data_IF_553728987850
#
_entry.id   IF_553728987850
#
_cell.length_a   1.000
_cell.length_b   1.000
_cell.length_c   1.000
_cell.angle_alpha   90.00
_cell.angle_beta   90.00
_cell.angle_gamma   90.00
#
_symmetry.space_group_name_H-M   'P 1'
#
loop_
_entity.id
_entity.type
_entity.pdbx_description
1 polymer ?
#
# COMPACT_ATOMS: atom_id res chain seq x y z
N UNK A 1 18.90 -23.94 4.40
CA UNK A 1 17.79 -23.66 5.43
C UNK A 1 17.38 -22.04 4.67
N UNK A 2 18.67 -21.11 3.61
CA UNK A 2 17.79 -19.90 2.98
C UNK A 2 17.03 -20.29 2.28
N UNK A 3 16.80 -21.27 1.39
CA UNK A 3 15.92 -21.53 0.21
C UNK A 3 14.23 -21.98 0.95
N UNK A 4 14.05 -22.43 1.82
CA UNK A 4 12.64 -22.81 2.95
C UNK A 4 12.32 -21.64 3.34
N UNK A 5 13.29 -20.68 3.93
CA UNK A 5 12.69 -19.25 4.31
C UNK A 5 12.20 -18.07 3.09
N UNK A 6 12.81 -18.35 1.93
CA UNK A 6 12.72 -17.75 0.91
C UNK A 6 11.67 -18.48 0.21
N UNK A 7 11.15 -19.55 0.12
CA UNK A 7 9.82 -20.03 -0.43
C UNK A 7 8.88 -19.78 0.52
N UNK A 8 9.01 -19.53 1.72
CA UNK A 8 7.66 -19.04 3.10
C UNK A 8 7.35 -17.19 2.85
N UNK A 9 8.72 -16.87 2.90
CA UNK A 9 8.60 -15.17 2.70
C UNK A 9 7.79 -14.97 0.95
N UNK A 10 8.04 -16.12 0.04
CA UNK A 10 7.27 -16.18 -1.18
C UNK A 10 5.59 -15.94 -1.05
N UNK A 11 5.64 -16.97 -0.10
CA UNK A 11 3.91 -17.88 -0.10
C UNK A 11 3.16 -16.55 0.69
N UNK A 12 3.98 -16.05 1.74
CA UNK A 12 3.27 -15.18 2.44
C UNK A 12 2.96 -13.86 1.89
N UNK A 13 3.67 -13.23 1.23
CA UNK A 13 3.91 -12.70 0.23
C UNK A 13 2.34 -12.51 -0.92
N UNK A 14 2.42 -13.97 -1.33
CA UNK A 14 1.75 -13.81 -2.62
C UNK A 14 0.44 -14.15 -2.10
N UNK A 15 0.12 -15.05 -0.57
CA UNK A 15 -1.25 -15.05 -0.29
C UNK A 15 -1.92 -13.78 0.66
N UNK A 16 -1.16 -13.10 0.90
CA UNK A 16 -1.29 -11.34 1.60
C UNK A 16 -1.90 -10.78 -0.07
N UNK A 17 -1.24 -10.88 -1.27
CA UNK A 17 -1.48 -10.06 -2.25
C UNK A 17 -2.45 -10.89 -2.96
N UNK A 18 -2.91 -11.81 -3.11
CA UNK A 18 -4.27 -12.50 -3.20
C UNK A 18 -5.27 -12.42 -2.51
N UNK A 19 -5.53 -12.14 -1.21
CA UNK A 19 -5.93 -12.08 -0.61
C UNK A 19 -6.86 -10.09 -0.42
N UNK A 20 -5.42 -9.31 -0.66
CA UNK A 20 -5.80 -8.09 -1.10
C UNK A 20 -6.38 -7.77 -2.47
N UNK A 21 -6.29 -8.40 -3.35
CA UNK A 21 -6.87 -8.48 -4.80
C UNK A 21 -8.51 -8.82 -4.62
N UNK A 22 -8.64 -10.37 -3.65
CA UNK A 22 -10.19 -10.72 -3.97
C UNK A 22 -10.57 -10.06 -2.72
N UNK A 23 -10.46 -9.24 -1.54
CA UNK A 23 -11.10 -8.18 -1.04
C UNK A 23 -10.96 -6.73 -1.43
N UNK A 24 -10.42 -6.55 -2.93
CA UNK A 24 -10.49 -5.10 -3.41
C UNK A 24 -11.90 -5.19 -4.27
N UNK A 25 -13.09 -4.11 -3.98
CA UNK A 25 -13.88 -3.81 -4.57
C UNK A 25 -14.40 -4.54 -5.93
N UNK A 26 -13.07 -3.77 -6.90
CA UNK A 26 -13.09 -3.72 -8.24
C UNK A 26 -12.51 -4.81 -8.70
N UNK A 27 -11.32 -5.34 -7.66
CA UNK A 27 -10.72 -6.59 -8.82
C UNK A 27 -11.08 -7.67 -7.85
N UNK A 28 -11.90 -8.33 -6.76
CA UNK A 28 -12.34 -9.29 -6.40
C UNK A 28 -13.82 -9.74 -7.51
N UNK A 29 -14.28 -8.54 -8.05
CA UNK A 29 -15.38 -8.61 -9.18
C UNK A 29 -14.58 -8.72 -10.75
N UNK A 30 -13.12 -8.68 -10.79
CA UNK A 30 -13.04 -8.94 -12.23
C UNK A 30 -12.54 -10.56 -12.51
N UNK A 31 -13.28 -10.78 -13.88
CA UNK A 31 -13.46 -12.08 -14.26
C UNK A 31 -11.91 -12.79 -14.43
N UNK A 32 -11.16 -12.21 -15.08
CA UNK A 32 -9.81 -12.23 -15.08
C UNK A 32 -8.86 -12.88 -13.46
N UNK A 33 -9.29 -12.66 -12.95
CA UNK A 33 -9.09 -12.52 -11.33
C UNK A 33 -9.38 -14.11 -11.07
N UNK A 34 -10.55 -13.87 -11.56
CA UNK A 34 -11.45 -15.38 -11.30
C UNK A 34 -10.53 -16.65 -12.22
N UNK A 35 -10.81 -16.17 -13.46
CA UNK A 35 -9.74 -17.13 -14.54
C UNK A 35 -8.48 -17.46 -13.75
N UNK A 36 -7.78 -16.30 -13.50
CA UNK A 36 -6.11 -16.94 -13.11
C UNK A 36 -5.87 -17.56 -11.49
N UNK A 37 -7.32 -17.37 -11.34
CA UNK A 37 -7.33 -18.73 -9.93
C UNK A 37 -7.64 -19.67 -10.20
N UNK A 38 -8.18 -20.24 -10.81
CA UNK A 38 -8.93 -21.31 -11.23
C UNK A 38 -8.50 -22.02 -12.76
N UNK A 39 -8.04 -21.72 -13.76
CA UNK A 39 -7.30 -22.22 -14.73
C UNK A 39 -5.91 -22.03 -14.68
N UNK A 40 -5.49 -23.35 -14.68
CA UNK A 40 -3.94 -23.41 -14.78
C UNK A 40 -3.39 -23.21 -15.83
N UNK A 41 -3.99 -23.00 -17.54
CA UNK A 41 -3.02 -23.02 -18.78
C UNK A 41 -4.14 -21.37 -19.34
N UNK A 42 -4.08 -20.16 -18.86
CA UNK A 42 -4.47 -18.71 -19.12
C UNK A 42 -2.85 -18.26 -19.93
N UNK A 43 -3.25 -18.56 -21.63
CA UNK A 43 -2.55 -17.60 -22.53
C UNK A 43 -2.38 -16.34 -22.35
N UNK A 44 -1.39 -15.83 -21.45
CA UNK A 44 -0.97 -14.33 -21.42
C UNK A 44 -1.20 -13.63 -22.53
N UNK A 45 -1.57 -13.93 -23.71
CA UNK A 45 -1.78 -13.07 -24.94
C UNK A 45 -3.15 -12.87 -25.11
N UNK A 46 -4.44 -13.96 -24.48
CA UNK A 46 -5.74 -13.79 -24.58
C UNK A 46 -6.28 -12.91 -23.44
N UNK A 47 -5.57 -12.46 -22.33
CA UNK A 47 -5.76 -11.34 -21.58
C UNK A 47 -5.46 -10.37 -21.62
N UNK A 48 -3.77 -9.94 -22.13
CA UNK A 48 -4.29 -8.92 -22.87
C UNK A 48 -4.81 -8.14 -23.54
N UNK A 49 -4.96 -8.66 -24.62
CA UNK A 49 -6.65 -8.44 -25.63
C UNK A 49 -7.41 -8.16 -25.00
N UNK A 50 -7.94 -9.04 -24.51
CA UNK A 50 -9.39 -8.73 -23.34
C UNK A 50 -8.85 -7.25 -22.78
N UNK A 51 -7.96 -7.25 -21.75
CA UNK A 51 -8.37 -6.30 -21.02
C UNK A 51 -7.93 -4.91 -21.74
N UNK A 52 -7.15 -5.14 -22.89
CA UNK A 52 -7.21 -4.02 -23.97
C UNK A 52 -8.28 -3.45 -24.43
N UNK A 53 -9.50 -4.54 -24.91
CA UNK A 53 -10.51 -3.86 -25.45
C UNK A 53 -11.85 -3.61 -24.16
N UNK A 54 -11.38 -4.00 -23.32
CA UNK A 54 -12.16 -3.60 -21.86
C UNK A 54 -11.72 -1.90 -21.55
N UNK A 55 -10.72 -2.16 -21.61
CA UNK A 55 -10.08 -0.72 -21.38
C UNK A 55 -10.97 0.43 -22.59
N UNK A 56 -10.71 0.25 -24.09
CA UNK A 56 -10.94 0.87 -25.25
C UNK A 56 -12.14 1.25 -25.16
N UNK A 57 -13.42 0.19 -24.67
CA UNK A 57 -14.97 0.04 -24.21
C UNK A 57 -15.45 1.30 -23.47
N UNK A 58 -14.54 1.42 -22.17
CA UNK A 58 -14.17 2.47 -21.50
C UNK A 58 -14.16 3.45 -21.33
N UNK A 59 -13.23 3.97 -22.49
CA UNK A 59 -13.05 5.19 -22.93
C UNK A 59 -14.03 5.78 -23.91
N UNK A 60 -14.75 5.01 -24.26
CA UNK A 60 -15.76 4.94 -25.54
C UNK A 60 -16.92 5.80 -24.56
N UNK A 61 -17.09 5.02 -23.01
CA UNK A 61 -18.09 5.34 -22.51
C UNK A 61 -18.11 6.70 -21.76
N UNK A 62 -16.77 7.33 -21.34
CA UNK A 62 -16.22 8.04 -20.77
C UNK A 62 -16.35 9.75 -21.62
N UNK A 63 -16.48 9.26 -22.95
CA UNK A 63 -16.84 10.72 -23.55
C UNK A 63 -18.18 10.92 -23.61
N UNK A 64 -19.52 10.46 -23.32
CA UNK A 64 -20.90 10.54 -23.17
C UNK A 64 -21.29 11.01 -22.21
N UNK A 65 -20.68 11.24 -20.99
CA UNK A 65 -21.18 12.10 -19.80
C UNK A 65 -20.28 13.45 -19.22
N UNK A 66 -20.91 14.22 -20.03
CA UNK A 66 -19.37 15.56 -20.55
C UNK A 66 -20.29 16.56 -18.95
N UNK A 67 -19.00 16.99 -18.36
CA UNK A 67 -18.99 17.94 -17.61
C UNK A 67 -18.20 18.35 -17.26
N UNK A 68 -18.12 20.19 -17.28
CA UNK A 68 -16.69 20.77 -17.11
C UNK A 68 -17.00 21.49 -16.15
N UNK A 69 -15.93 21.30 -15.44
CA UNK A 69 -15.45 21.82 -14.06
C UNK A 69 -15.13 23.05 -13.88
N UNK A 70 -15.61 23.78 -13.05
CA UNK A 70 -15.27 25.61 -12.79
C UNK A 70 -13.87 25.15 -12.05
N UNK A 71 -13.36 26.76 -11.96
CA UNK A 71 -12.13 26.77 -11.01
C UNK A 71 -12.43 26.04 -9.79
N UNK A 72 -13.36 27.02 -9.16
CA UNK A 72 -14.04 25.72 -8.07
C UNK A 72 -13.67 24.62 -7.92
N UNK A 73 -14.76 23.87 -8.83
CA UNK A 73 -14.58 22.52 -8.39
C UNK A 73 -13.28 21.67 -8.42
N UNK A 74 -12.57 22.28 -9.65
CA UNK A 74 -11.22 21.95 -9.86
C UNK A 74 -10.07 22.48 -8.24
N UNK A 75 -10.47 23.27 -7.55
CA UNK A 75 -9.56 23.41 -6.39
C UNK A 75 -9.84 22.86 -4.91
N UNK A 76 -11.53 22.37 -5.32
CA UNK A 76 -12.09 21.25 -4.33
C UNK A 76 -11.58 19.90 -4.39
N UNK A 77 -11.33 19.50 -5.69
CA UNK A 77 -11.02 18.59 -6.00
C UNK A 77 -9.50 18.17 -5.70
N UNK A 78 -8.24 19.20 -5.88
CA UNK A 78 -6.91 19.38 -5.66
C UNK A 78 -6.77 19.43 -4.25
N UNK A 79 -7.77 20.15 -3.58
CA UNK A 79 -7.26 20.01 -1.75
C UNK A 79 -8.31 18.43 -1.39
N UNK A 80 -9.10 17.91 -1.57
CA UNK A 80 -9.52 16.59 -1.59
C UNK A 80 -8.05 15.60 -1.73
N UNK A 81 -7.30 15.36 -3.08
CA UNK A 81 -6.20 14.81 -3.45
C UNK A 81 -5.12 14.73 -2.68
N UNK A 82 -4.72 16.19 -2.26
CA UNK A 82 -3.23 16.63 -1.32
C UNK A 82 -4.06 16.04 0.37
N UNK A 83 -4.90 16.21 0.82
CA UNK A 83 -5.37 15.89 2.00
C UNK A 83 -5.56 14.27 1.80
N UNK A 84 -6.16 14.07 1.10
CA UNK A 84 -5.93 11.74 0.99
C UNK A 84 -4.44 11.65 0.70
N UNK A 85 -3.71 12.27 0.42
CA UNK A 85 -2.38 11.76 0.20
C UNK A 85 -1.22 12.39 1.07
N UNK A 86 -1.59 13.27 2.16
CA UNK A 86 -1.25 13.15 3.22
C UNK A 86 -1.31 12.23 4.25
N UNK A 87 -2.95 12.20 4.18
CA UNK A 87 -3.36 10.83 5.10
C UNK A 87 -2.84 9.61 5.04
N UNK A 88 -2.81 9.16 3.37
CA UNK A 88 -1.87 7.71 2.86
C UNK A 88 -0.57 7.75 3.74
N UNK A 89 0.36 8.75 3.23
CA UNK A 89 1.49 9.24 3.67
C UNK A 89 1.84 9.02 5.36
N UNK A 90 0.97 9.45 6.05
CA UNK A 90 1.12 9.65 7.44
C UNK A 90 1.01 7.77 7.95
N UNK A 91 -0.33 7.45 7.02
CA UNK A 91 -0.55 5.72 7.44
C UNK A 91 0.68 5.17 6.98
N UNK A 92 0.91 5.12 5.82
CA UNK A 92 2.27 4.49 5.19
C UNK A 92 3.55 4.37 6.29
N UNK A 93 4.14 5.80 6.75
CA UNK A 93 5.22 5.60 7.49
C UNK A 93 4.87 5.33 8.95
N UNK A 94 3.97 5.56 9.02
CA UNK A 94 3.57 4.56 10.90
C UNK A 94 3.58 3.21 10.29
N UNK A 95 3.26 2.33 9.61
CA UNK A 95 3.64 1.04 9.28
C UNK A 95 4.60 0.82 9.35
N UNK A 96 5.30 1.55 8.08
CA UNK A 96 6.71 1.26 7.97
C UNK A 96 8.16 1.28 9.54
N UNK A 97 7.69 2.52 10.21
CA UNK A 97 8.08 2.72 11.93
C UNK A 97 7.37 1.44 12.60
N UNK A 98 6.45 1.01 12.45
CA UNK A 98 6.04 -0.06 13.14
C UNK A 98 6.61 -1.65 12.87
N UNK A 99 6.91 -1.96 11.57
CA UNK A 99 7.66 -2.75 11.08
C UNK A 99 8.87 -2.99 11.61
N UNK A 100 9.45 -1.81 11.51
CA UNK A 100 10.89 -1.74 11.89
C UNK A 100 11.28 -1.89 13.36
N UNK A 101 10.71 -1.59 14.42
CA UNK A 101 9.87 -1.45 15.75
C UNK A 101 9.77 -2.97 15.85
N UNK A 102 9.16 -3.76 15.13
CA UNK A 102 8.79 -5.30 15.70
C UNK A 102 10.39 -6.31 15.05
N UNK A 103 10.62 -5.65 14.31
CA UNK A 103 11.89 -5.99 13.43
C UNK A 103 12.91 -5.84 14.42
N UNK A 104 13.25 -4.96 14.86
CA UNK A 104 14.26 -4.55 16.41
C UNK A 104 13.67 -5.49 17.51
N UNK A 105 12.69 -5.52 17.88
CA UNK A 105 11.78 -6.19 18.83
C UNK A 105 12.20 -8.20 19.03
N UNK A 106 12.27 -7.97 17.49
CA UNK A 106 12.16 -9.90 17.09
C UNK A 106 13.87 -10.26 17.13
N UNK A 107 15.09 -9.15 17.40
CA UNK A 107 16.19 -9.24 17.32
C UNK A 107 16.54 -9.11 18.57
N UNK A 108 15.80 -8.54 19.49
CA UNK A 108 16.10 -8.79 20.62
C UNK A 108 15.59 -10.12 21.68
N UNK A 109 14.51 -10.74 20.88
CA UNK A 109 14.38 -12.28 21.96
C UNK A 109 15.38 -13.34 20.83
N UNK A 110 15.52 -12.65 19.84
CA UNK A 110 16.79 -13.85 19.50
C UNK A 110 18.23 -13.50 20.03
N UNK A 111 18.29 -12.71 20.42
CA UNK A 111 19.39 -12.46 21.41
C UNK A 111 19.25 -12.78 22.92
N UNK A 112 18.28 -12.86 23.50
CA UNK A 112 17.45 -13.58 24.49
C UNK A 112 17.54 -15.29 24.54
N UNK A 113 17.21 -15.65 23.69
CA UNK A 113 17.47 -17.11 23.29
C UNK A 113 18.58 -17.89 23.19
N UNK A 114 19.54 -16.83 22.65
CA UNK A 114 20.83 -17.01 22.38
C UNK A 114 21.66 -16.68 23.34
N UNK A 115 21.60 -15.76 24.41
CA UNK A 115 22.28 -15.88 25.60
C UNK A 115 21.51 -17.16 26.47
N UNK A 116 20.67 -17.55 26.52
CA UNK A 116 20.18 -18.20 27.22
C UNK A 116 21.04 -19.88 27.05
N UNK A 117 20.74 -19.90 25.58
CA UNK A 117 21.68 -20.92 25.17
C UNK A 117 23.36 -21.51 25.82
N UNK A 118 23.67 -19.85 25.72
CA UNK A 118 25.21 -19.66 26.24
C UNK A 118 24.91 -20.15 27.57
N UNK A 119 24.06 -19.80 28.63
CA UNK A 119 24.15 -19.85 30.03
C UNK A 119 23.98 -21.50 29.92
N UNK A 120 22.72 -22.08 29.34
CA UNK A 120 22.72 -23.68 29.51
C UNK A 120 23.85 -24.18 29.31
N UNK A 121 24.77 -24.25 28.24
CA UNK A 121 25.99 -24.50 27.76
C UNK A 121 26.86 -24.66 28.70
N UNK A 122 27.36 -22.96 29.85
CA UNK A 122 27.96 -22.88 30.31
C UNK A 122 27.52 -23.70 32.28
N UNK A 123 26.59 -23.33 32.40
CA UNK A 123 25.88 -24.18 33.47
C UNK A 123 25.90 -25.58 33.84
N UNK A 124 25.53 -26.36 32.52
CA UNK A 124 26.14 -27.70 32.69
C UNK A 124 27.51 -27.87 32.85
N UNK A 125 28.17 -27.11 32.45
CA UNK A 125 29.53 -27.24 32.68
C UNK A 125 30.24 -27.26 34.09
N UNK A 126 29.69 -26.47 34.77
CA UNK A 126 29.93 -26.45 36.79
C UNK A 126 29.72 -27.69 37.49
N UNK A 127 30.61 -28.61 37.95
CA UNK A 127 30.73 -29.93 37.96
C UNK A 127 29.44 -29.91 39.34
N UNK A 128 30.06 -28.92 40.17
CA UNK A 128 28.99 -28.91 41.42
C UNK A 128 27.24 -28.64 41.23
N UNK A 129 26.97 -27.81 40.17
CA UNK A 129 25.88 -27.69 40.21
C UNK A 129 24.94 -28.82 39.13
N UNK A 130 25.75 -29.57 38.14
CA UNK A 130 25.39 -30.87 37.09
C UNK A 130 24.41 -31.52 37.52
N UNK A 131 24.25 -31.93 39.01
CA UNK A 131 23.26 -33.02 39.13
C UNK A 131 21.66 -32.02 39.35
N UNK A 132 21.88 -30.97 39.86
CA UNK A 132 21.05 -30.19 39.99
C UNK A 132 20.20 -29.46 38.41
N UNK A 133 21.61 -29.19 38.09
CA UNK A 133 21.17 -28.74 36.22
C UNK A 133 20.35 -29.85 35.40
N UNK A 134 21.08 -31.19 35.72
CA UNK A 134 20.64 -32.25 34.54
C UNK A 134 18.89 -33.07 35.02
N UNK A 135 18.51 -33.23 36.81
CA UNK A 135 17.55 -33.59 36.87
C UNK A 135 16.49 -32.46 37.11
N UNK A 136 16.78 -31.45 37.24
CA UNK A 136 15.44 -30.10 37.24
C UNK A 136 15.39 -28.72 36.33
N UNK A 137 16.87 -28.48 35.88
CA UNK A 137 16.67 -27.01 35.05
C UNK A 137 16.74 -27.67 33.64
N UNK A 138 17.57 -28.61 33.26
CA UNK A 138 17.42 -28.90 31.75
C UNK A 138 16.36 -28.62 30.53
N UNK A 139 15.50 -29.26 30.94
CA UNK A 139 14.18 -29.58 30.59
C UNK A 139 13.12 -28.35 30.21
N UNK A 140 12.88 -27.85 31.82
CA UNK A 140 12.09 -27.12 31.87
C UNK A 140 12.50 -25.43 31.56
N UNK A 141 13.48 -25.46 31.88
CA UNK A 141 15.10 -24.22 31.32
C UNK A 141 14.41 -23.97 29.73
N UNK A 142 15.27 -25.19 29.06
CA UNK A 142 14.96 -24.86 27.49
C UNK A 142 13.55 -24.87 27.12
N UNK A 143 12.41 -25.34 27.50
CA UNK A 143 11.42 -25.33 27.24
C UNK A 143 11.01 -23.94 27.43
N UNK A 144 11.05 -22.83 28.38
CA UNK A 144 10.74 -21.89 29.05
C UNK A 144 11.19 -20.99 27.74
N UNK A 145 12.17 -21.48 26.83
CA UNK A 145 13.29 -20.51 25.60
C UNK A 145 13.13 -20.85 23.89
N UNK A 146 12.89 -21.86 24.32
CA UNK A 146 12.71 -22.75 22.70
C UNK A 146 11.33 -22.15 21.96
N UNK A 147 11.18 -21.04 22.40
CA UNK A 147 9.71 -20.54 21.71
C UNK A 147 10.14 -20.14 21.22
N UNK A 148 10.57 -20.34 19.34
CA UNK A 148 10.52 -19.07 18.43
C UNK A 148 9.70 -17.92 18.38
N UNK A 149 9.40 -17.20 17.99
CA UNK A 149 8.92 -16.03 17.75
C UNK A 149 8.36 -15.94 16.48
N UNK A 150 8.18 -16.84 16.15
CA UNK A 150 7.71 -17.29 14.32
C UNK A 150 6.84 -15.99 14.44
N UNK A 151 5.46 -15.36 15.35
CA UNK A 151 4.30 -14.35 15.45
C UNK A 151 5.72 -12.87 14.79
N UNK A 152 6.51 -12.97 15.21
CA UNK A 152 6.69 -11.70 15.52
C UNK A 152 7.98 -11.27 13.73
N UNK A 153 7.86 -12.72 13.09
CA UNK A 153 8.20 -12.83 12.09
C UNK A 153 6.98 -12.25 10.60
N UNK A 154 6.23 -13.05 10.84
CA UNK A 154 4.88 -13.40 10.05
C UNK A 154 4.03 -11.59 10.33
N UNK A 155 4.07 -11.22 11.54
CA UNK A 155 3.14 -9.95 11.19
C UNK A 155 4.00 -8.17 11.19
N UNK A 156 5.21 -8.67 11.33
CA UNK A 156 6.55 -7.67 10.51
C UNK A 156 6.18 -7.77 9.16
N UNK A 157 6.60 -8.82 8.78
CA UNK A 157 6.21 -8.89 7.05
C UNK A 157 4.78 -8.81 6.47
N UNK A 158 3.27 -8.44 7.15
CA UNK A 158 2.09 -8.78 6.93
C UNK A 158 2.14 -7.05 7.16
N UNK A 159 3.06 -6.64 8.14
CA UNK A 159 3.07 -4.56 8.33
C UNK A 159 3.31 -4.22 7.18
N UNK A 160 4.66 -5.11 6.39
CA UNK A 160 5.45 -4.14 5.62
C UNK A 160 4.44 -4.33 4.20
N UNK A 161 4.06 -5.33 4.25
CA UNK A 161 3.15 -5.22 3.01
C UNK A 161 1.29 -4.65 2.87
N UNK A 162 1.44 -4.05 4.17
CA UNK A 162 0.37 -3.46 4.30
C UNK A 162 0.75 -1.98 4.09
N UNK A 163 2.16 -1.26 4.48
CA UNK A 163 2.95 -0.36 4.19
C UNK A 163 3.04 0.05 2.44
N UNK A 164 3.15 -1.12 2.03
CA UNK A 164 3.46 -1.52 0.47
C UNK A 164 2.48 -1.30 -0.34
N UNK A 165 1.22 -1.51 0.24
CA UNK A 165 -0.06 -1.47 -0.31
C UNK A 165 -0.72 0.21 0.02
N UNK A 166 -0.11 1.00 0.84
CA UNK A 166 -0.44 2.66 0.96
C UNK A 166 0.74 3.42 0.29
N UNK A 167 2.01 2.56 -0.29
CA UNK A 167 2.79 3.62 -0.94
C UNK A 167 2.41 3.53 -2.48
N UNK A 168 1.47 1.75 -2.76
CA UNK A 168 1.10 1.90 -4.08
C UNK A 168 0.06 3.09 -4.62
N UNK A 169 -0.99 3.11 -3.19
CA UNK A 169 -2.03 4.05 -3.42
C UNK A 169 -1.62 5.56 -3.26
N UNK A 170 -0.59 6.22 -2.73
CA UNK A 170 0.29 6.88 -2.17
C UNK A 170 0.85 7.50 -3.80
N UNK A 171 1.42 6.92 -4.89
CA UNK A 171 1.68 6.84 -6.13
C UNK A 171 0.63 6.87 -7.35
N UNK A 172 -0.77 6.27 -7.13
CA UNK A 172 -2.22 6.18 -7.62
C UNK A 172 -2.28 7.73 -7.18
N UNK A 173 -2.70 8.34 -6.46
CA UNK A 173 -3.09 9.74 -6.26
C UNK A 173 -2.23 10.95 -6.36
N UNK A 174 -1.01 10.38 -7.06
CA UNK A 174 0.15 11.97 -7.93
C UNK A 174 -0.23 11.68 -9.36
N UNK A 175 -1.43 10.90 -10.02
CA UNK A 175 -2.09 11.50 -11.05
C UNK A 175 -2.75 12.41 -11.26
N UNK A 176 -3.88 12.38 -10.45
CA UNK A 176 -5.36 13.27 -10.52
C UNK A 176 -4.32 15.00 -10.05
N UNK A 177 -3.26 14.87 -9.39
CA UNK A 177 -2.51 16.47 -8.71
C UNK A 177 -1.81 17.01 -10.73
N UNK A 178 -1.18 15.68 -11.17
CA UNK A 178 -0.72 16.16 -12.15
C UNK A 178 -1.56 16.68 -13.52
N UNK A 179 -2.96 15.79 -13.72
CA UNK A 179 -3.73 16.56 -14.37
C UNK A 179 -4.27 17.51 -13.95
N UNK A 180 -4.91 17.76 -12.98
CA UNK A 180 -5.37 19.11 -12.63
C UNK A 180 -4.35 20.53 -13.34
N UNK A 181 -3.10 20.10 -12.65
CA UNK A 181 -1.93 21.39 -13.10
C UNK A 181 -2.09 21.54 -14.63
N UNK A 182 -1.77 20.44 -15.79
CA UNK A 182 -1.76 20.35 -16.81
C UNK A 182 -3.49 20.98 -17.34
N UNK A 183 -3.99 20.56 -16.56
CA UNK A 183 -5.96 21.57 -17.03
C UNK A 183 -5.36 23.04 -16.61
N UNK A 184 -5.28 22.82 -15.50
CA UNK A 184 -5.09 24.77 -15.34
C UNK A 184 -3.75 25.48 -16.77
N UNK A 185 -3.12 24.86 -16.63
CA UNK A 185 -2.19 25.67 -18.20
C UNK A 185 -3.11 25.54 -18.89
N UNK A 186 -3.67 24.21 -19.74
CA UNK A 186 -4.72 24.56 -21.04
C UNK A 186 -5.36 25.61 -20.89
N UNK A 187 -6.20 25.71 -19.70
CA UNK A 187 -7.04 26.89 -19.46
C UNK A 187 -6.54 28.53 -19.76
N UNK A 188 -5.22 28.38 -19.14
CA UNK A 188 -4.80 29.85 -18.93
C UNK A 188 -4.44 30.16 -20.64
N UNK A 189 -3.89 28.88 -21.70
CA UNK A 189 -3.81 28.91 -22.99
C UNK A 189 -4.93 29.48 -23.71
N UNK A 190 -5.85 28.85 -23.28
CA UNK A 190 -7.21 29.11 -23.69
C UNK A 190 -7.87 30.57 -23.81
N UNK A 191 -7.44 30.84 -22.26
CA UNK A 191 -7.92 32.61 -22.21
C UNK A 191 -7.22 33.27 -22.73
N UNK A 192 -5.53 32.97 -22.63
CA UNK A 192 -4.76 34.00 -23.63
C UNK A 192 -5.17 33.83 -25.44
N UNK A 193 -5.20 32.36 -26.18
CA UNK A 193 -5.77 32.53 -26.97
C UNK A 193 -7.16 33.06 -27.92
N UNK A 194 -8.03 33.52 -26.86
CA UNK A 194 -9.35 34.29 -27.19
C UNK A 194 -8.98 35.39 -26.97
N UNK A 195 -8.09 35.95 -26.11
CA UNK A 195 -7.99 37.34 -26.26
C UNK A 195 -7.06 37.62 -26.82
N UNK A 196 -5.94 36.96 -27.57
CA UNK A 196 -5.53 37.43 -28.82
C UNK A 196 -6.08 37.63 -30.14
N UNK A 197 -7.51 36.35 -29.96
CA UNK A 197 -8.32 36.47 -31.08
C UNK A 197 -9.14 37.40 -31.21
N UNK A 198 -9.64 38.14 -29.77
CA UNK A 198 -10.76 39.24 -29.90
C UNK A 198 -9.46 40.49 -30.37
N UNK A 199 -8.54 40.63 -30.51
CA UNK A 199 -7.39 41.63 -30.35
C UNK A 199 -7.24 41.82 -32.12
N UNK A 200 -7.31 40.39 -32.75
CA UNK A 200 -6.50 40.45 -34.55
C UNK A 200 -8.10 40.89 -35.00
N UNK A 201 -9.16 40.56 -34.49
CA UNK A 201 -10.94 40.79 -34.70
C UNK A 201 -11.21 42.32 -34.26
N UNK A 202 -10.61 42.83 -33.45
CA UNK A 202 -10.80 44.15 -33.58
C UNK A 202 -10.61 45.57 -33.87
N UNK A 203 -8.80 45.09 -34.61
CA UNK A 203 -8.92 46.13 -35.25
C UNK A 203 -9.41 46.33 -36.90
N UNK A 204 -10.29 46.92 -37.36
CA UNK A 204 -10.61 47.10 -38.61
C UNK A 204 -10.17 47.87 -39.78
N UNK A 205 -8.89 48.69 -39.45
CA UNK A 205 -8.57 50.45 -39.46
C UNK A 205 -7.37 50.18 -40.15
N UNK A 206 -6.87 49.08 -40.91
CA UNK A 206 -5.83 49.67 -42.05
C UNK A 206 -5.79 49.12 -43.80
N UNK A 207 -6.18 50.51 -44.22
CA UNK A 207 -6.79 50.48 -45.47
C UNK A 207 -6.04 50.08 -47.06
N UNK A 208 -4.65 49.11 -46.33
CA UNK A 208 -3.77 48.46 -47.66
C UNK A 208 -3.96 46.93 -47.34
N UNK A 209 -4.91 46.54 -48.46
CA UNK A 209 -5.36 45.03 -48.44
C UNK A 209 -3.90 44.30 -48.86
N UNK A 210 -2.81 45.01 -48.83
CA UNK A 210 -1.81 44.12 -48.74
C UNK A 210 -1.45 42.79 -47.46
N UNK A 211 -2.13 43.30 -46.34
CA UNK A 211 -1.44 42.68 -44.92
C UNK A 211 -3.19 41.69 -44.80
N UNK A 212 -4.17 41.95 -45.76
CA UNK A 212 -5.57 41.27 -45.25
C UNK A 212 -5.39 39.80 -45.10
N UNK A 213 -4.35 38.94 -46.03
CA UNK A 213 -4.22 37.66 -46.01
C UNK A 213 -3.49 36.77 -45.19
N UNK A 214 -2.23 37.97 -44.64
CA UNK A 214 -1.67 37.58 -43.55
C UNK A 214 -2.40 37.63 -42.19
N UNK A 215 -3.30 38.27 -42.03
CA UNK A 215 -4.16 38.76 -40.52
C UNK A 215 -4.93 37.35 -40.69
N UNK A 216 -5.94 36.88 -41.68
CA UNK A 216 -6.86 36.10 -41.86
C UNK A 216 -6.03 34.44 -41.97
N UNK A 217 -4.65 34.45 -42.29
CA UNK A 217 -3.87 33.43 -41.84
C UNK A 217 -3.42 33.20 -40.19
N UNK A 218 -3.42 34.57 -39.55
CA UNK A 218 -3.16 34.20 -38.25
C UNK A 218 -4.20 34.26 -37.34
N UNK A 219 -5.70 34.58 -37.94
CA UNK A 219 -6.88 34.76 -37.50
C UNK A 219 -7.32 33.32 -37.17
N UNK A 220 -7.10 32.61 -38.67
CA UNK A 220 -7.37 31.00 -38.88
C UNK A 220 -6.87 30.46 -37.90
N UNK A 221 -4.91 30.13 -37.85
CA UNK A 221 -3.94 29.65 -36.94
C UNK A 221 -4.33 29.86 -35.33
N UNK A 222 -5.30 31.17 -34.70
CA UNK A 222 -5.51 31.39 -33.08
C UNK A 222 -6.88 30.35 -33.55
N UNK A 223 -7.60 30.45 -34.38
CA UNK A 223 -8.73 29.80 -34.07
C UNK A 223 -8.59 28.22 -34.30
N UNK A 224 -7.58 28.02 -34.58
CA UNK A 224 -7.41 25.98 -34.96
C UNK A 224 -6.48 25.61 -33.40
N UNK A 225 -5.93 26.84 -33.14
CA UNK A 225 -5.11 26.76 -31.44
C UNK A 225 -6.41 26.46 -30.56
N UNK A 226 -7.31 27.47 -30.56
CA UNK A 226 -8.15 27.52 -29.67
C UNK A 226 -8.92 26.26 -29.89
N UNK A 227 -9.66 25.91 -30.83
CA UNK A 227 -10.61 24.54 -30.96
C UNK A 227 -9.24 22.81 -30.73
N UNK A 228 -8.45 23.28 -30.92
CA UNK A 228 -7.63 22.00 -30.08
C UNK A 228 -7.27 22.08 -28.80
N UNK A 229 -7.06 23.28 -28.34
CA UNK A 229 -6.88 23.63 -26.88
C UNK A 229 -8.08 23.35 -26.08
N UNK A 230 -9.46 23.55 -26.56
CA UNK A 230 -10.58 23.69 -25.85
C UNK A 230 -10.90 22.00 -26.06
N UNK A 231 -10.45 21.21 -27.14
CA UNK A 231 -10.76 20.23 -27.21
C UNK A 231 -10.07 19.02 -25.45
N UNK A 232 -8.54 19.82 -25.63
CA UNK A 232 -8.22 19.41 -24.66
C UNK A 232 -8.50 19.66 -23.31
N UNK A 233 -8.74 20.41 -22.87
CA UNK A 233 -9.44 21.13 -22.13
C UNK A 233 -10.67 20.47 -21.33
N UNK A 234 -11.30 20.10 -22.62
CA UNK A 234 -12.49 19.02 -22.34
C UNK A 234 -12.36 17.91 -21.78
N UNK A 235 -11.01 17.00 -22.80
CA UNK A 235 -10.56 16.06 -22.50
C UNK A 235 -10.11 15.68 -20.85
N UNK A 236 -9.04 16.77 -20.53
CA UNK A 236 -8.54 16.67 -19.24
C UNK A 236 -9.60 16.94 -18.15
N UNK A 237 -10.63 17.81 -17.85
CA UNK A 237 -11.38 18.13 -17.20
C UNK A 237 -12.84 16.62 -16.92
N UNK A 238 -13.05 15.52 -17.89
CA UNK A 238 -13.45 14.41 -18.07
C UNK A 238 -12.07 13.08 -17.20
N UNK A 239 -11.19 13.27 -17.65
CA UNK A 239 -10.29 12.29 -17.14
C UNK A 239 -10.01 12.67 -16.01
N UNK A 240 -10.18 14.10 -15.06
CA UNK A 240 -10.18 14.48 -13.82
C UNK A 240 -11.30 13.96 -13.34
N UNK A 241 -12.46 14.17 -13.82
CA UNK A 241 -13.88 14.09 -12.92
C UNK A 241 -14.04 12.20 -12.73
N UNK A 242 -13.34 11.43 -13.79
CA UNK A 242 -13.40 9.94 -13.55
C UNK A 242 -12.39 9.32 -12.60
N UNK A 243 -11.30 10.41 -12.42
CA UNK A 243 -10.59 9.80 -11.48
C UNK A 243 -10.85 10.01 -10.33
N UNK A 244 -11.31 11.21 -9.79
CA UNK A 244 -11.81 11.52 -8.65
C UNK A 244 -13.34 10.58 -8.02
N UNK A 245 -13.89 10.74 -8.95
CA UNK A 245 -15.08 10.10 -8.56
C UNK A 245 -14.68 8.27 -8.24
N UNK A 246 -13.53 7.57 -9.21
CA UNK A 246 -13.03 6.20 -8.95
C UNK A 246 -12.27 6.30 -7.96
N UNK A 247 -10.97 7.18 -7.86
CA UNK A 247 -10.17 7.33 -7.12
C UNK A 247 -10.95 7.46 -5.44
N UNK A 248 -11.96 8.38 -5.37
CA UNK A 248 -12.64 8.33 -3.82
C UNK A 248 -13.33 7.71 -3.46
N UNK A 249 -14.08 6.73 -4.57
CA UNK A 249 -14.48 5.70 -4.16
C UNK A 249 -13.63 4.53 -3.55
N UNK A 250 -12.74 4.54 -4.26
CA UNK A 250 -11.32 3.10 -3.92
C UNK A 250 -10.64 3.60 -2.63
N UNK A 251 -10.29 5.21 -2.66
CA UNK A 251 -9.98 5.78 -1.19
C UNK A 251 -10.97 5.19 0.12
N UNK A 252 -12.18 5.41 -0.16
CA UNK A 252 -12.73 5.21 1.01
C UNK A 252 -13.15 3.50 1.60
N UNK A 253 -12.76 2.80 0.50
CA UNK A 253 -12.44 1.16 0.38
C UNK A 253 -11.66 1.24 1.18
N UNK A 254 -10.52 1.49 0.69
CA UNK A 254 -9.21 1.22 0.59
C UNK A 254 -8.72 1.58 2.30
N UNK A 255 -9.17 2.40 3.09
CA UNK A 255 -8.65 2.88 4.48
C UNK A 255 -9.51 1.99 5.44
N UNK A 256 -10.88 1.60 4.96
CA UNK A 256 -11.99 0.68 5.68
C UNK A 256 -11.40 -0.80 5.86
N UNK A 257 -10.79 -1.23 4.66
CA UNK A 257 -10.43 -2.73 4.32
C UNK A 257 -8.46 -2.29 5.05
N UNK A 258 -8.06 -1.45 5.09
CA UNK A 258 -6.83 -1.50 5.55
C UNK A 258 -6.66 -1.39 7.37
N UNK A 259 -7.78 -0.16 7.63
CA UNK A 259 -7.79 -0.32 9.10
C UNK A 259 -8.39 -1.81 9.48
N UNK A 260 -9.33 -2.44 8.91
CA UNK A 260 -10.38 -3.60 9.41
C UNK A 260 -8.55 -4.83 9.42
N UNK A 261 -7.94 -4.76 8.23
CA UNK A 261 -6.91 -5.65 8.51
C UNK A 261 -5.93 -5.58 9.51
N UNK A 262 -5.91 -4.42 9.80
CA UNK A 262 -4.41 -3.62 10.62
C UNK A 262 -5.58 -4.39 12.04
N UNK A 263 -6.13 -3.97 12.13
CA UNK A 263 -7.16 -4.19 13.79
C UNK A 263 -6.90 -5.99 13.58
N UNK A 264 -6.87 -6.89 12.74
CA UNK A 264 -6.83 -8.03 12.77
C UNK A 264 -5.49 -8.85 12.95
N UNK A 265 -4.78 -8.19 12.72
CA UNK A 265 -3.37 -8.19 12.09
C UNK A 265 -2.74 -8.07 14.18
N UNK A 266 -3.11 -7.00 14.44
CA UNK A 266 -3.08 -6.71 15.85
C UNK A 266 -2.77 -7.24 16.96
N UNK A 267 -4.60 -7.90 16.98
CA UNK A 267 -5.19 -8.71 17.56
C UNK A 267 -5.13 -10.21 17.74
N UNK A 268 -4.27 -10.36 16.79
CA UNK A 268 -3.96 -12.08 16.40
C UNK A 268 -2.45 -11.82 16.60
N UNK A 269 -1.59 -11.18 16.40
CA UNK A 269 -0.08 -10.98 17.16
C UNK A 269 -0.49 -10.95 18.57
N UNK A 270 -1.12 -10.49 19.27
CA UNK A 270 -1.34 -10.13 20.52
C UNK A 270 -1.62 -11.00 21.24
N UNK A 271 -2.76 -11.69 20.92
CA UNK A 271 -3.50 -12.81 21.03
C UNK A 271 -2.24 -14.01 21.35
N UNK A 272 -1.77 -14.30 20.27
CA UNK A 272 -0.49 -15.24 19.99
C UNK A 272 0.59 -15.20 20.86
N UNK A 273 0.91 -13.24 21.37
CA UNK A 273 2.21 -12.92 22.12
C UNK A 273 1.57 -13.77 23.92
N UNK A 274 -0.12 -13.30 24.25
CA UNK A 274 -0.09 -13.62 25.37
C UNK A 274 0.25 -15.06 25.44
N UNK A 275 -0.62 -16.16 24.68
CA UNK A 275 -0.37 -17.29 24.85
C UNK A 275 0.49 -17.71 25.01
N UNK A 276 1.65 -17.36 24.37
CA UNK A 276 2.85 -17.64 24.12
C UNK A 276 3.87 -17.19 25.80
N UNK A 277 3.37 -16.58 26.61
CA UNK A 277 3.56 -15.61 27.32
C UNK A 277 2.93 -17.06 28.64
N UNK A 278 1.95 -16.87 28.45
CA UNK A 278 1.34 -17.51 29.77
C UNK A 278 1.99 -19.39 29.16
N UNK A 279 2.48 -19.78 28.44
CA UNK A 279 3.17 -21.17 28.55
C UNK A 279 4.83 -20.85 29.26
N UNK A 280 5.20 -19.78 28.44
CA UNK A 280 6.19 -19.38 29.17
C UNK A 280 5.77 -19.26 30.73
N UNK A 281 5.21 -19.00 31.75
CA UNK A 281 4.79 -18.75 33.09
C UNK A 281 4.22 -20.17 33.25
N UNK A 282 4.37 -20.84 33.03
CA UNK A 282 3.32 -22.07 33.22
C UNK A 282 4.64 -22.92 33.08
N UNK A 283 5.87 -23.15 32.32
CA UNK A 283 7.27 -23.61 32.42
C UNK A 283 8.10 -22.81 33.46
N UNK A 284 8.16 -22.11 33.71
CA UNK A 284 9.31 -20.95 34.90
C UNK A 284 8.21 -21.35 36.13
N UNK A 285 6.97 -21.30 36.53
CA UNK A 285 6.63 -22.17 37.82
C UNK A 285 6.92 -23.25 38.12
N UNK A 286 6.34 -24.47 37.51
CA UNK A 286 7.28 -25.46 37.16
C UNK A 286 8.44 -25.85 37.28
N UNK A 287 9.45 -25.17 37.06
CA UNK A 287 10.95 -24.84 37.30
C UNK A 287 11.09 -24.37 38.78
N UNK A 288 10.45 -23.52 39.19
CA UNK A 288 10.93 -23.63 40.44
C UNK A 288 10.18 -23.97 41.30
N UNK A 289 8.83 -24.81 41.02
CA UNK A 289 8.26 -25.27 42.06
C UNK A 289 9.28 -26.78 42.36
N UNK A 290 9.93 -27.39 41.21
CA UNK A 290 10.84 -28.56 41.04
C UNK A 290 12.12 -28.36 41.61
N UNK A 291 12.33 -27.33 41.96
CA UNK A 291 13.47 -26.61 42.71
C UNK A 291 13.34 -26.45 44.07
N UNK A 292 12.09 -25.72 44.44
CA UNK A 292 11.62 -25.74 45.65
C UNK A 292 11.48 -27.42 45.88
N UNK A 293 11.36 -28.64 45.77
CA UNK A 293 11.04 -29.76 46.21
C UNK A 293 12.54 -30.53 45.82
N UNK A 294 13.22 -29.97 45.22
CA UNK A 294 15.03 -30.42 45.49
C UNK A 294 15.32 -30.10 46.44
N UNK A 295 15.64 -28.89 47.05
CA UNK A 295 16.18 -28.18 48.40
C UNK A 295 15.31 -28.36 49.65
N UNK A 296 14.17 -28.71 49.19
CA UNK A 296 13.68 -29.73 50.77
C UNK A 296 13.96 -31.10 51.10
N UNK A 297 14.10 -31.58 49.88
CA UNK A 297 14.51 -32.98 50.15
C UNK A 297 16.41 -33.21 50.10
N UNK A 298 17.41 -32.09 50.52
CA UNK A 298 18.58 -31.81 50.20
C UNK A 298 19.16 -30.75 51.53
N UNK A 299 18.45 -30.52 51.65
CA UNK A 299 18.42 -29.80 53.55
C UNK A 299 18.54 -30.75 54.75
N UNK A 300 19.71 -30.88 55.38
CA UNK A 300 19.14 -31.82 56.59
C UNK A 300 18.62 -31.05 57.87
#
# INVERSE_FOLDING_TARGET
MASRQMIHEMEVRLNTFLRTLISHPTFGQHELLWEFILIQDMSQHQCIERSRRKLESRKEFQYEDFTLYGPADLESIEVFFDHARQETQKISSSLERLARIIGQLRNKYLNLAEAVKIFDERFSQVQFLRPIYDQVLKRDYVLSQSIQPLGFSVFSLEILAAASTSDSVLSALDRPVAMIQQLKQQDSILINSRALLAKLTAKSGWPLGMFEEKRERDINAVRDRIYHTQNEVERLSNDVKYAHISLASELGGFHTSQGAELHRLIQTFTQRMIEHEKERLNYLERLAATTRRFTASHHP
#
